data_IF_084423922179
#
_entry.id   IF_084423922179
#
_cell.length_a   1.000
_cell.length_b   1.000
_cell.length_c   1.000
_cell.angle_alpha   90.00
_cell.angle_beta   90.00
_cell.angle_gamma   90.00
#
_symmetry.space_group_name_H-M   'P 1'
#
loop_
_entity.id
_entity.type
_entity.pdbx_description
1 polymer ?
#
# COMPACT_ATOMS: atom_id res chain seq x y z
N UNK A 1 5.64 -3.84 1.90
CA UNK A 1 4.36 -3.52 1.86
C UNK A 1 4.04 -2.76 3.55
N UNK A 2 3.14 -2.04 3.70
CA UNK A 2 2.60 -1.87 4.91
C UNK A 2 1.48 -1.89 5.30
N UNK A 3 0.59 -2.95 6.17
CA UNK A 3 -0.98 -2.91 5.94
C UNK A 3 -1.15 -2.21 7.13
N UNK A 4 -2.73 -1.35 7.11
CA UNK A 4 -3.26 -1.33 8.66
C UNK A 4 -4.77 -2.15 8.29
N UNK A 5 -4.90 -2.80 9.48
CA UNK A 5 -6.03 -3.83 9.69
C UNK A 5 -6.66 -3.65 11.33
N UNK A 6 -7.85 -4.21 11.31
CA UNK A 6 -8.06 -4.24 12.65
C UNK A 6 -7.05 -5.02 13.34
N UNK A 7 -7.02 -4.99 14.70
CA UNK A 7 -6.50 -5.91 15.29
C UNK A 7 -6.78 -6.95 15.04
N UNK A 8 -7.71 -7.71 15.50
CA UNK A 8 -7.94 -9.56 15.19
C UNK A 8 -8.01 -9.89 13.98
N UNK A 9 -7.59 -8.89 12.23
CA UNK A 9 -6.99 -9.84 11.49
C UNK A 9 -5.51 -9.86 11.40
N UNK A 10 -4.52 -9.24 12.35
CA UNK A 10 -3.27 -8.99 12.13
C UNK A 10 -2.85 -10.73 12.09
N UNK A 11 -3.67 -11.49 12.98
CA UNK A 11 -3.03 -13.07 12.80
C UNK A 11 -3.08 -13.73 11.59
N UNK A 12 -4.79 -13.82 10.67
CA UNK A 12 -5.20 -14.01 9.97
C UNK A 12 -4.45 -13.82 8.61
N UNK A 13 -3.85 -12.63 8.68
CA UNK A 13 -2.91 -11.69 7.89
C UNK A 13 -1.55 -12.25 7.66
N UNK A 14 -1.07 -11.80 8.82
CA UNK A 14 0.09 -12.84 8.65
C UNK A 14 0.50 -14.37 8.53
N UNK A 15 -0.59 -15.19 8.78
CA UNK A 15 -0.61 -16.74 8.81
C UNK A 15 -0.43 -16.96 7.15
N UNK A 16 -0.94 -15.53 6.23
CA UNK A 16 -1.00 -16.14 5.07
C UNK A 16 0.39 -15.80 3.74
N UNK A 17 1.11 -15.21 4.90
CA UNK A 17 2.41 -14.71 3.79
C UNK A 17 3.25 -15.92 4.33
N UNK A 18 4.27 -16.03 3.07
CA UNK A 18 5.09 -17.33 3.17
C UNK A 18 6.56 -16.49 3.40
N UNK A 19 6.45 -17.17 4.95
CA UNK A 19 8.16 -16.89 5.47
C UNK A 19 9.45 -16.89 4.50
N UNK A 20 8.92 -17.26 3.63
CA UNK A 20 10.39 -17.87 2.32
C UNK A 20 10.46 -16.42 1.55
N UNK A 21 9.30 -15.85 1.28
CA UNK A 21 9.18 -14.87 0.71
C UNK A 21 8.77 -13.44 1.16
N UNK A 22 8.63 -13.51 2.76
CA UNK A 22 8.38 -12.27 3.49
C UNK A 22 9.12 -11.86 4.87
N UNK A 23 9.72 -11.08 4.72
CA UNK A 23 10.19 -10.60 6.49
C UNK A 23 9.19 -9.69 7.01
N UNK A 24 8.42 -10.43 8.03
CA UNK A 24 7.24 -9.34 8.77
C UNK A 24 7.62 -9.13 9.98
N UNK A 25 7.18 -7.20 10.36
CA UNK A 25 6.89 -6.77 11.89
C UNK A 25 5.66 -6.37 12.17
N UNK A 26 4.94 -6.75 13.13
CA UNK A 26 3.59 -6.97 13.26
C UNK A 26 3.44 -6.19 14.60
N UNK A 27 2.98 -5.22 14.93
CA UNK A 27 2.33 -4.17 15.66
C UNK A 27 1.06 -4.96 16.10
N UNK A 28 0.60 -6.23 17.17
CA UNK A 28 -0.73 -6.71 16.93
C UNK A 28 -1.73 -5.45 17.37
N UNK A 29 -1.62 -5.14 18.42
CA UNK A 29 -2.57 -4.31 19.06
C UNK A 29 -2.77 -2.99 18.46
N UNK A 30 -1.77 -2.17 17.45
CA UNK A 30 -2.72 -1.53 16.98
C UNK A 30 -2.67 -1.60 15.23
N UNK A 31 -3.04 -3.04 14.72
CA UNK A 31 -3.22 -3.58 13.41
C UNK A 31 -2.20 -2.97 12.40
N UNK A 32 -1.06 -2.22 12.95
CA UNK A 32 -0.15 -2.40 11.97
C UNK A 32 1.14 -3.59 11.12
N UNK A 33 0.96 -4.35 9.92
CA UNK A 33 1.95 -5.03 9.58
C UNK A 33 2.87 -4.45 8.38
N UNK A 34 3.97 -4.36 8.34
CA UNK A 34 4.90 -4.01 7.78
C UNK A 34 5.50 -5.74 6.90
N UNK A 35 5.68 -5.55 5.98
CA UNK A 35 6.43 -6.83 5.09
C UNK A 35 7.49 -6.28 4.49
N UNK A 36 8.45 -7.31 4.39
CA UNK A 36 9.50 -6.86 3.06
C UNK A 36 9.85 -8.34 2.39
N UNK A 37 10.03 -7.88 0.78
CA UNK A 37 10.29 -8.76 0.08
C UNK A 37 11.38 -9.20 -0.18
N UNK A 38 11.42 -10.22 0.32
CA UNK A 38 12.87 -11.68 0.44
C UNK A 38 13.25 -11.69 -1.06
N UNK A 39 14.75 -11.80 -1.38
CA UNK A 39 15.29 -12.39 -2.99
C UNK A 39 14.85 -11.29 -3.89
N UNK A 40 15.28 -11.14 -4.90
CA UNK A 40 14.85 -11.13 -6.19
C UNK A 40 13.55 -11.26 -6.84
N UNK A 41 12.99 -10.52 -7.44
CA UNK A 41 11.48 -10.89 -7.44
C UNK A 41 11.12 -10.15 -8.80
N UNK A 42 10.79 -10.98 -9.97
CA UNK A 42 10.00 -9.91 -10.83
C UNK A 42 9.09 -9.27 -10.72
N UNK A 43 8.92 -7.62 -10.75
CA UNK A 43 7.61 -6.97 -10.82
C UNK A 43 6.33 -7.40 -10.95
N UNK A 44 5.99 -8.20 -12.15
CA UNK A 44 4.64 -8.87 -12.26
C UNK A 44 4.29 -9.62 -11.21
N UNK A 45 5.58 -11.03 -10.92
CA UNK A 45 4.87 -11.46 -10.16
C UNK A 45 4.79 -11.13 -8.17
N UNK A 46 5.44 -9.93 -8.12
CA UNK A 46 5.21 -8.94 -6.55
C UNK A 46 4.11 -8.36 -7.15
N UNK A 47 3.75 -7.89 -8.11
CA UNK A 47 2.53 -6.92 -8.27
C UNK A 47 1.02 -7.69 -8.35
N UNK A 48 0.84 -9.01 -8.41
CA UNK A 48 0.24 -10.04 -8.32
C UNK A 48 0.07 -10.11 -7.07
N UNK A 49 0.79 -10.61 -5.90
CA UNK A 49 0.84 -10.68 -4.64
C UNK A 49 0.46 -9.56 -3.70
N UNK A 50 1.28 -8.11 -3.71
CA UNK A 50 0.98 -7.32 -3.48
C UNK A 50 -0.92 -7.25 -3.90
N UNK A 51 -1.27 -7.39 -4.51
CA UNK A 51 -2.61 -7.03 -5.23
C UNK A 51 -3.75 -7.82 -4.22
N UNK A 52 -3.39 -9.24 -4.05
CA UNK A 52 -3.92 -10.41 -3.39
C UNK A 52 -3.92 -9.59 -2.05
N UNK A 53 -2.62 -9.66 -1.25
CA UNK A 53 -2.66 -8.83 -0.24
C UNK A 53 -3.66 -7.69 0.71
N UNK A 54 -3.78 -6.38 -0.95
CA UNK A 54 -4.33 -5.18 -0.82
C UNK A 54 -6.15 -5.91 -0.68
N UNK A 55 -5.93 -6.40 -1.45
CA UNK A 55 -7.56 -6.90 -1.38
C UNK A 55 -8.09 -7.70 -0.15
N UNK A 56 -7.29 -8.71 0.44
CA UNK A 56 -7.19 -9.00 2.12
C UNK A 56 -7.47 -7.58 2.89
N UNK A 57 -6.60 -6.97 2.80
CA UNK A 57 -6.66 -6.01 3.71
C UNK A 57 -7.96 -4.93 3.62
N UNK A 58 -8.19 -4.41 2.13
CA UNK A 58 -9.16 -3.86 1.83
C UNK A 58 -10.53 -4.67 2.46
N UNK A 59 -10.95 -5.73 2.44
CA UNK A 59 -12.17 -6.54 2.53
C UNK A 59 -12.69 -6.26 4.39
N UNK A 60 -11.05 -6.34 4.76
CA UNK A 60 -11.59 -6.40 6.30
C UNK A 60 -11.52 -4.92 6.36
N UNK A 61 -11.97 -3.94 5.76
CA UNK A 61 -12.10 -2.64 6.31
C UNK A 61 -10.73 -2.18 6.03
N UNK A 62 -9.84 -2.58 6.07
CA UNK A 62 -8.22 -2.30 6.59
C UNK A 62 -7.41 -1.59 5.02
N UNK A 63 -6.38 -1.24 4.84
CA UNK A 63 -5.50 -0.42 3.69
C UNK A 63 -4.04 -1.32 4.11
N UNK A 64 -3.42 -1.46 2.43
CA UNK A 64 -2.16 -1.63 2.39
C UNK A 64 -1.56 -0.69 1.44
N UNK A 65 -0.54 -0.21 1.58
CA UNK A 65 0.65 0.88 0.75
C UNK A 65 1.87 0.00 0.62
N UNK A 66 2.82 0.64 0.06
CA UNK A 66 4.39 0.52 -0.40
C UNK A 66 5.50 2.01 -0.38
N UNK A 67 5.54 1.97 1.00
CA UNK A 67 6.09 3.42 1.56
C UNK A 67 7.44 3.39 0.93
N UNK A 68 7.94 2.08 0.18
CA UNK A 68 8.97 1.74 -0.13
C UNK A 68 9.34 1.01 -1.28
N UNK A 69 9.80 1.53 -2.26
CA UNK A 69 9.51 0.15 -4.02
C UNK A 69 10.61 1.22 -4.55
N UNK A 70 11.14 0.47 -5.82
CA UNK A 70 12.16 1.20 -6.49
C UNK A 70 10.59 1.94 -7.88
N UNK A 71 11.81 2.77 -8.08
CA UNK A 71 11.16 4.46 -8.64
C UNK A 71 10.20 3.26 -10.48
N UNK A 72 10.89 3.27 -11.13
CA UNK A 72 9.68 2.15 -11.90
C UNK A 72 8.98 1.31 -11.66
N UNK A 73 8.99 0.60 -10.41
CA UNK A 73 7.64 -0.10 -10.16
C UNK A 73 6.42 0.49 -9.56
N UNK A 74 6.89 2.13 -9.29
CA UNK A 74 5.51 2.87 -8.24
C UNK A 74 3.98 2.81 -9.28
N UNK A 75 4.17 2.88 -10.19
CA UNK A 75 2.76 2.80 -10.94
C UNK A 75 2.51 1.49 -11.13
N UNK A 76 3.19 0.53 -11.40
CA UNK A 76 2.55 -0.71 -11.69
C UNK A 76 2.53 -1.31 -10.31
N UNK A 77 2.95 -1.01 -8.91
CA UNK A 77 2.24 -1.62 -7.74
C UNK A 77 1.46 -0.26 -6.97
N UNK A 78 0.89 0.53 -7.65
CA UNK A 78 -0.16 1.25 -6.73
C UNK A 78 0.46 1.56 -5.81
N UNK A 79 1.58 2.20 -5.53
CA UNK A 79 1.97 2.70 -4.05
C UNK A 79 0.83 3.08 -3.05
N UNK A 80 0.05 3.49 -3.08
CA UNK A 80 -1.39 4.33 -2.50
C UNK A 80 -2.20 3.59 -2.33
N UNK A 81 -2.83 2.31 -3.22
CA UNK A 81 -3.04 1.35 -2.91
C UNK A 81 -4.41 1.97 -3.57
N UNK A 82 -5.35 0.98 -2.71
CA UNK A 82 -6.93 1.40 -3.81
C UNK A 82 -7.40 2.74 -3.49
N UNK A 83 -8.09 3.80 -5.04
CA UNK A 83 -8.88 4.65 -4.98
C UNK A 83 -9.73 4.66 -3.55
N UNK A 84 -10.03 5.38 -3.45
CA UNK A 84 -10.53 5.45 -1.89
C UNK A 84 -12.04 7.24 -2.07
N UNK A 85 -13.15 7.09 -1.86
CA UNK A 85 -14.29 8.08 -2.08
C UNK A 85 -13.58 9.57 -1.53
N UNK A 86 -12.93 9.63 -0.21
CA UNK A 86 -12.39 10.87 0.76
C UNK A 86 -11.36 11.42 -0.67
N UNK A 87 -10.63 10.81 -1.30
CA UNK A 87 -9.36 11.10 -2.63
C UNK A 87 -10.32 12.42 -3.41
N UNK A 88 -11.47 12.37 -3.79
CA UNK A 88 -11.99 13.47 -4.46
C UNK A 88 -12.13 14.85 -3.30
N UNK A 89 -12.22 15.37 -2.08
CA UNK A 89 -11.53 15.49 -1.10
C UNK A 89 -10.34 16.44 -1.33
N UNK A 90 -9.32 15.03 -1.08
CA UNK A 90 -7.78 15.55 -1.31
C UNK A 90 -7.32 16.11 -2.48
N UNK A 91 -8.41 15.92 -3.87
CA UNK A 91 -7.56 16.87 -4.96
C UNK A 91 -8.36 18.31 -5.01
N UNK A 92 -9.22 17.90 -4.29
CA UNK A 92 -9.67 19.76 -4.09
C UNK A 92 -9.17 20.59 -3.30
N UNK A 93 -8.92 19.86 -2.24
CA UNK A 93 -7.15 20.34 -0.79
C UNK A 93 -6.78 20.82 -1.78
N UNK A 94 -5.69 19.61 -2.50
CA UNK A 94 -4.08 19.68 -3.45
C UNK A 94 -4.85 21.11 -4.65
N UNK A 95 -5.90 20.84 -5.30
CA UNK A 95 -6.52 22.08 -6.30
C UNK A 95 -6.23 23.70 -5.63
N UNK A 96 -6.58 23.57 -4.40
CA UNK A 96 -6.87 24.68 -3.60
C UNK A 96 -5.53 25.67 -3.06
N UNK A 97 -4.26 24.60 -2.76
CA UNK A 97 -3.43 24.65 -2.10
C UNK A 97 -1.97 24.81 -3.28
N UNK A 98 -2.04 24.41 -4.44
CA UNK A 98 -0.91 24.43 -5.51
C UNK A 98 -1.77 24.13 -6.42
N UNK A 99 -2.45 25.02 -7.09
CA UNK A 99 -3.63 25.37 -8.25
C UNK A 99 -2.17 25.48 -9.61
N UNK A 100 -1.00 25.55 -9.73
CA UNK A 100 -0.07 25.45 -10.64
C UNK A 100 0.74 23.86 -10.29
N UNK A 101 0.47 23.04 -9.36
CA UNK A 101 1.11 21.56 -9.18
C UNK A 101 2.28 21.47 -8.99
N UNK A 102 2.87 22.55 -8.81
CA UNK A 102 4.53 22.67 -8.86
C UNK A 102 4.73 21.71 -7.24
N UNK A 103 3.93 21.38 -6.03
CA UNK A 103 4.19 21.17 -4.96
C UNK A 103 4.06 19.18 -5.33
N UNK A 104 5.50 18.55 -5.28
CA UNK A 104 5.71 16.73 -5.61
C UNK A 104 4.75 16.72 -6.56
N UNK A 105 4.85 16.87 -7.99
CA UNK A 105 4.48 16.70 -9.27
C UNK A 105 4.22 14.90 -9.53
N UNK A 106 2.95 14.29 -9.64
CA UNK A 106 2.76 13.41 -10.43
C UNK A 106 2.89 12.16 -8.72
N UNK A 107 2.21 12.74 -8.06
CA UNK A 107 2.22 12.30 -6.58
C UNK A 107 1.03 11.94 -6.23
N UNK A 108 0.30 10.66 -5.37
CA UNK A 108 -0.63 10.89 -4.50
C UNK A 108 -2.06 11.18 -6.05
N UNK A 109 -2.82 12.27 -4.90
CA UNK A 109 -3.82 12.86 -6.23
C UNK A 109 -3.46 13.31 -7.21
N UNK A 110 -2.34 13.70 -7.05
CA UNK A 110 -1.59 14.71 -8.00
C UNK A 110 -0.91 13.37 -9.12
N UNK A 111 -1.34 12.16 -9.36
CA UNK A 111 -1.48 11.10 -10.02
C UNK A 111 0.09 10.90 -10.53
N UNK A 112 0.80 9.90 -9.93
CA UNK A 112 1.55 8.67 -9.97
C UNK A 112 0.04 7.44 -10.75
#
# INVERSE_FOLDING_TARGET
FMANLRPSSVVPFVTRLDPSRWAIQAHAGNGIVWGHALGETELEGLALEIEQLRAVAVRDGGNLILPRCPTDAKERLRVWGEPRPDWKIAKRVKQALDPKGVMNPGRFVGTI
#
